data_IF_965859327233
#
_entry.id   IF_965859327233
#
_cell.length_a   1.000
_cell.length_b   1.000
_cell.length_c   1.000
_cell.angle_alpha   90.00
_cell.angle_beta   90.00
_cell.angle_gamma   90.00
#
_symmetry.space_group_name_H-M   'P 1'
#
loop_
_entity.id
_entity.type
_entity.pdbx_description
1 polymer ?
#
# COMPACT_ATOMS: atom_id res chain seq x y z
N UNK A 1 7.20 42.53 8.00
CA UNK A 1 6.19 42.01 7.52
C UNK A 1 5.86 41.20 8.30
N UNK A 2 4.83 41.54 9.11
CA UNK A 2 4.05 40.41 10.24
C UNK A 2 3.01 39.77 9.07
N UNK A 3 3.59 38.30 8.39
CA UNK A 3 2.46 38.12 8.07
C UNK A 3 0.93 37.13 8.30
N UNK A 4 0.18 37.88 8.50
CA UNK A 4 -1.56 37.22 8.88
C UNK A 4 -1.59 36.19 8.34
N UNK A 5 -1.95 35.26 9.37
CA UNK A 5 -2.40 34.10 8.95
C UNK A 5 -3.65 33.70 9.38
N UNK A 6 -4.47 33.44 8.54
CA UNK A 6 -6.03 32.80 8.23
C UNK A 6 -5.68 31.75 8.55
N UNK A 7 -6.25 31.20 9.97
CA UNK A 7 -6.73 30.03 10.41
C UNK A 7 -8.08 29.43 11.08
N UNK A 8 -8.32 28.42 10.53
CA UNK A 8 -9.52 27.57 10.19
C UNK A 8 -9.20 26.22 11.39
N UNK A 9 -10.23 25.87 12.19
CA UNK A 9 -9.96 24.89 13.26
C UNK A 9 -10.30 23.31 12.56
N UNK A 10 -11.67 23.25 11.46
CA UNK A 10 -11.76 22.20 10.55
C UNK A 10 -11.49 22.34 9.40
N UNK A 11 -10.73 21.08 8.69
CA UNK A 11 -10.49 21.08 7.72
C UNK A 11 -11.76 20.57 6.57
N UNK A 12 -11.69 21.67 5.81
CA UNK A 12 -12.99 21.73 4.52
C UNK A 12 -12.41 20.76 3.48
N UNK A 13 -11.34 20.69 2.93
CA UNK A 13 -11.02 19.43 1.83
C UNK A 13 -11.27 18.02 2.40
N UNK A 14 -12.15 17.87 1.38
CA UNK A 14 -13.03 16.04 1.55
C UNK A 14 -11.87 15.45 1.08
N UNK A 15 -11.03 15.65 -0.27
CA UNK A 15 -10.29 14.90 -0.34
C UNK A 15 -9.16 14.27 0.28
N UNK A 16 -8.88 15.63 1.37
CA UNK A 16 -7.60 15.48 2.45
C UNK A 16 -8.26 15.02 3.20
N UNK A 17 -9.16 14.69 3.72
CA UNK A 17 -9.77 14.14 4.86
C UNK A 17 -9.73 12.49 4.64
N UNK A 18 -10.13 12.10 3.46
CA UNK A 18 -10.54 11.06 2.45
C UNK A 18 -8.87 10.19 2.62
N UNK A 19 -7.92 11.15 1.81
CA UNK A 19 -6.24 10.63 2.42
C UNK A 19 -5.47 10.69 3.70
N UNK A 20 -6.63 11.48 5.14
CA UNK A 20 -6.42 11.36 6.19
C UNK A 20 -6.31 9.60 6.89
N UNK A 21 -8.24 9.90 6.54
CA UNK A 21 -8.85 8.72 6.85
C UNK A 21 -7.73 7.17 6.26
N UNK A 22 -7.51 7.26 4.85
CA UNK A 22 -7.16 6.13 4.47
C UNK A 22 -5.52 5.91 5.04
N UNK A 23 -4.56 6.60 5.91
CA UNK A 23 -3.77 6.76 6.00
C UNK A 23 -3.97 6.46 7.68
N UNK A 24 -4.97 6.54 8.61
CA UNK A 24 -5.24 6.49 9.80
C UNK A 24 -5.90 4.70 9.76
N UNK A 25 -6.22 4.07 8.57
CA UNK A 25 -6.80 2.79 8.43
C UNK A 25 -5.38 2.08 8.31
N UNK A 26 -4.84 2.55 7.74
CA UNK A 26 -3.23 1.67 7.35
C UNK A 26 -2.69 1.51 8.67
N UNK A 27 -2.32 2.28 9.24
CA UNK A 27 -1.70 2.56 10.48
C UNK A 27 -2.73 1.93 11.46
N UNK A 28 -3.82 1.83 11.62
CA UNK A 28 -4.83 0.85 12.58
C UNK A 28 -4.61 -0.20 12.40
N UNK A 29 -4.55 -0.91 10.78
CA UNK A 29 -4.13 -2.25 10.54
C UNK A 29 -2.04 -2.50 11.05
N UNK A 30 -1.50 -1.85 10.78
CA UNK A 30 -0.37 -1.98 10.72
C UNK A 30 0.39 -1.97 12.40
N UNK A 31 -0.45 -1.61 13.25
CA UNK A 31 0.30 -1.44 14.14
C UNK A 31 -0.86 -3.13 15.37
N UNK A 32 -1.10 -3.23 14.92
CA UNK A 32 -1.47 -5.23 14.80
C UNK A 32 -0.54 -6.13 14.31
N UNK A 33 0.28 -5.81 13.44
CA UNK A 33 1.09 -7.05 12.74
C UNK A 33 2.52 -6.42 13.69
N UNK A 34 3.58 -7.62 14.13
CA UNK A 34 4.37 -7.36 14.73
C UNK A 34 5.51 -7.10 13.93
N UNK A 35 5.24 -7.21 12.49
CA UNK A 35 6.50 -6.87 11.49
C UNK A 35 6.59 -5.46 11.23
N UNK A 36 5.60 -4.65 11.23
CA UNK A 36 5.43 -3.25 10.57
C UNK A 36 4.90 -2.36 11.96
N UNK A 37 4.55 -2.78 13.19
CA UNK A 37 4.46 -2.06 14.40
C UNK A 37 5.52 -1.37 14.73
N UNK A 38 6.99 -1.88 14.80
CA UNK A 38 8.38 -0.74 14.67
C UNK A 38 8.33 0.12 13.64
N UNK A 39 8.27 0.75 12.78
CA UNK A 39 8.34 0.99 11.52
C UNK A 39 8.61 2.72 11.95
N UNK A 40 8.83 3.53 11.58
CA UNK A 40 8.94 5.23 12.11
C UNK A 40 7.72 5.47 11.16
N UNK A 41 7.08 6.80 11.83
CA UNK A 41 5.96 7.24 11.03
C UNK A 41 6.05 7.71 9.69
N UNK A 42 7.58 8.40 9.65
CA UNK A 42 8.42 9.03 8.02
C UNK A 42 8.20 7.74 7.17
N UNK A 43 8.45 6.83 7.65
CA UNK A 43 8.69 5.45 6.52
C UNK A 43 7.29 4.94 6.74
N UNK A 44 6.42 5.18 7.19
CA UNK A 44 5.42 4.28 7.07
C UNK A 44 4.34 5.49 6.01
N UNK A 45 4.68 6.97 6.04
CA UNK A 45 3.78 7.56 5.17
C UNK A 45 4.43 7.88 3.81
N UNK A 46 5.92 7.53 3.70
CA UNK A 46 6.94 7.88 2.59
C UNK A 46 6.01 6.37 1.85
N UNK A 47 5.95 5.13 2.73
CA UNK A 47 5.34 3.90 1.50
C UNK A 47 3.32 4.67 1.21
N UNK A 48 2.96 4.78 2.20
CA UNK A 48 1.56 4.91 1.75
C UNK A 48 0.51 5.96 1.22
N UNK A 49 1.75 6.77 1.39
CA UNK A 49 1.50 8.21 0.70
C UNK A 49 1.26 8.09 -0.64
N UNK A 50 2.26 7.86 -1.39
CA UNK A 50 1.86 7.29 -3.23
C UNK A 50 0.82 6.38 -3.32
N UNK A 51 0.58 5.00 -2.50
CA UNK A 51 -0.54 3.94 -2.74
C UNK A 51 -1.80 5.15 -2.50
N UNK A 52 -2.01 5.45 -1.59
CA UNK A 52 -3.41 6.20 -1.46
C UNK A 52 -3.69 7.25 -2.54
N UNK A 53 -2.23 8.33 -3.24
CA UNK A 53 -2.52 8.96 -3.94
C UNK A 53 -2.95 8.52 -5.71
N UNK A 54 -2.41 7.16 -5.88
CA UNK A 54 -2.45 6.44 -6.92
C UNK A 54 -3.93 5.71 -6.85
N UNK A 55 -4.69 5.79 -5.86
CA UNK A 55 -5.86 4.85 -5.43
C UNK A 55 -5.34 3.26 -5.69
N UNK A 56 -3.75 3.30 -5.55
CA UNK A 56 -3.42 1.41 -5.79
C UNK A 56 -3.32 0.98 -4.18
N UNK A 57 -4.49 1.61 -3.42
CA UNK A 57 -4.81 0.72 -2.50
C UNK A 57 -5.82 0.28 -2.30
N UNK A 58 -6.33 -0.82 -1.68
CA UNK A 58 -7.37 -1.65 -0.92
C UNK A 58 -7.84 -1.85 0.55
N UNK A 59 -8.42 -1.73 1.26
CA UNK A 59 -8.76 -1.86 2.64
C UNK A 59 -9.97 -2.77 2.79
N UNK A 60 -9.99 -3.52 3.31
CA UNK A 60 -11.17 -4.70 3.95
C UNK A 60 -11.34 -4.44 5.23
N UNK A 61 -12.67 -4.92 5.26
CA UNK A 61 -13.05 -4.56 7.33
C UNK A 61 -13.80 -6.27 7.33
N UNK A 62 -14.07 -5.53 8.50
CA UNK A 62 -14.87 -6.86 9.16
C UNK A 62 -16.22 -6.62 9.28
N UNK A 63 -17.51 -7.22 10.18
CA UNK A 63 -18.72 -6.57 9.66
C UNK A 63 -18.86 -5.31 10.64
N UNK A 64 -17.98 -4.86 11.81
CA UNK A 64 -17.89 -3.16 12.44
C UNK A 64 -17.52 -2.78 12.13
N UNK A 65 -17.05 -2.63 10.78
CA UNK A 65 -16.26 -1.81 10.17
C UNK A 65 -14.99 -1.13 10.40
N UNK A 66 -14.11 -2.87 10.90
CA UNK A 66 -13.15 -2.70 11.83
C UNK A 66 -12.03 -2.85 10.54
N UNK A 67 -11.29 -1.80 10.25
CA UNK A 67 -10.03 -2.52 9.01
C UNK A 67 -9.33 -3.62 9.61
N UNK A 68 -9.11 -4.71 9.24
CA UNK A 68 -8.73 -6.20 9.33
C UNK A 68 -7.20 -6.60 8.45
N UNK A 69 -7.50 -5.59 7.24
CA UNK A 69 -5.93 -5.80 6.40
C UNK A 69 -6.37 -4.69 5.38
N UNK A 70 -5.17 -4.71 4.35
CA UNK A 70 -4.95 -4.07 3.26
C UNK A 70 -4.01 -4.61 2.25
N UNK A 71 -4.04 -4.07 1.29
CA UNK A 71 -3.13 -4.39 0.06
C UNK A 71 -2.93 -3.26 -0.56
N UNK A 72 -1.27 -3.07 -1.16
CA UNK A 72 -1.31 -1.64 -2.15
C UNK A 72 -0.10 -2.55 -3.05
N UNK A 73 -0.04 -1.37 -4.27
CA UNK A 73 0.31 -2.34 -5.61
C UNK A 73 0.91 -1.12 -6.38
N UNK A 74 1.73 -1.33 -6.79
CA UNK A 74 2.33 -0.55 -8.18
C UNK A 74 2.18 -0.68 -9.39
N UNK A 75 2.27 0.33 -10.39
CA UNK A 75 2.75 -0.33 -11.75
C UNK A 75 4.42 0.20 -12.22
N UNK A 76 4.91 -1.29 -12.07
CA UNK A 76 6.73 -0.66 -12.02
C UNK A 76 7.21 -0.82 -13.93
N UNK A 77 7.78 0.23 -14.08
CA UNK A 77 8.58 0.47 -15.13
C UNK A 77 9.86 -0.74 -15.09
N UNK A 78 10.18 -1.19 -16.39
CA UNK A 78 11.29 -2.58 -16.06
C UNK A 78 12.29 -1.69 -15.22
N UNK A 79 12.74 -0.83 -15.44
CA UNK A 79 14.19 -0.68 -14.37
C UNK A 79 13.82 0.25 -13.05
N UNK A 80 12.51 0.07 -12.38
CA UNK A 80 12.18 -0.15 -11.12
C UNK A 80 11.98 -0.87 -10.51
N UNK A 81 11.27 -1.87 -11.76
CA UNK A 81 11.14 -3.29 -11.15
C UNK A 81 12.34 -4.36 -11.46
N UNK A 82 13.37 -4.21 -11.61
CA UNK A 82 14.71 -4.46 -11.86
C UNK A 82 15.32 -4.24 -10.08
N UNK A 83 15.08 -2.91 -9.66
CA UNK A 83 16.06 -2.24 -8.56
C UNK A 83 15.26 -2.64 -7.65
N UNK A 84 14.01 -3.21 -7.93
CA UNK A 84 12.78 -3.74 -6.82
C UNK A 84 13.10 -5.19 -6.56
N UNK A 85 13.98 -5.83 -7.59
CA UNK A 85 14.09 -7.25 -7.46
C UNK A 85 15.34 -7.69 -6.95
N UNK A 86 16.43 -6.03 -7.56
CA UNK A 86 17.67 -6.86 -6.87
C UNK A 86 18.67 -6.11 -5.85
N UNK A 87 17.84 -5.02 -5.54
CA UNK A 87 18.34 -4.38 -4.42
C UNK A 87 17.84 -4.45 -3.00
N UNK A 88 17.97 -4.70 -2.26
CA UNK A 88 17.19 -5.25 -0.64
C UNK A 88 16.90 -4.22 -0.02
N UNK A 89 17.61 -2.68 -0.05
CA UNK A 89 17.33 -1.74 0.59
C UNK A 89 16.79 -0.67 -0.07
N UNK A 90 16.10 -1.24 -1.94
CA UNK A 90 15.29 -0.60 -2.33
C UNK A 90 13.91 0.24 -2.14
N UNK A 91 13.63 1.31 -1.98
CA UNK A 91 12.46 1.70 -2.08
C UNK A 91 12.08 2.71 -2.67
N UNK A 92 11.13 1.77 -3.64
CA UNK A 92 9.87 2.84 -4.68
C UNK A 92 9.80 4.71 -4.18
N UNK A 93 10.29 5.33 -4.92
CA UNK A 93 10.54 6.33 -5.06
C UNK A 93 8.92 6.95 -5.47
N UNK A 94 8.09 7.91 -4.64
CA UNK A 94 6.84 8.23 -4.60
C UNK A 94 6.67 8.26 -6.41
N UNK A 95 7.25 8.74 -7.60
CA UNK A 95 7.16 8.71 -9.04
C UNK A 95 7.05 7.45 -9.65
N UNK A 96 7.99 6.24 -8.63
CA UNK A 96 7.89 5.13 -9.60
C UNK A 96 6.83 4.05 -9.30
N UNK A 97 5.58 4.81 -8.10
CA UNK A 97 4.53 3.55 -8.08
C UNK A 97 2.94 3.66 -9.40
N UNK A 98 3.74 4.23 -10.24
CA UNK A 98 2.90 4.56 -11.48
C UNK A 98 3.02 4.89 -12.55
N UNK A 99 4.05 4.05 -13.34
CA UNK A 99 4.80 3.79 -14.06
C UNK A 99 4.45 3.09 -15.87
N UNK A 100 2.95 2.60 -15.31
CA UNK A 100 2.22 1.77 -16.44
C UNK A 100 2.99 0.87 -16.66
N UNK A 101 4.05 0.27 -15.89
CA UNK A 101 4.47 -1.08 -16.13
C UNK A 101 3.84 -2.29 -15.88
N UNK A 102 4.74 -3.11 -15.09
CA UNK A 102 3.88 -4.52 -14.23
C UNK A 102 3.31 -4.23 -12.88
N UNK A 103 2.12 -4.76 -12.98
CA UNK A 103 1.52 -4.87 -11.12
C UNK A 103 2.20 -5.60 -10.41
N UNK A 104 2.57 -4.72 -9.42
CA UNK A 104 3.54 -5.52 -8.40
C UNK A 104 2.77 -4.99 -7.04
N UNK A 105 1.99 -6.12 -6.59
CA UNK A 105 1.84 -6.55 -4.85
C UNK A 105 2.71 -5.85 -4.00
N UNK A 106 3.14 -4.92 -3.18
CA UNK A 106 4.15 -4.24 -2.87
C UNK A 106 3.73 -4.56 -0.85
N UNK A 107 2.65 -4.48 -0.88
CA UNK A 107 2.44 -5.19 0.54
C UNK A 107 0.98 -5.70 1.11
N UNK A 108 0.80 -7.05 1.61
CA UNK A 108 -0.69 -7.38 1.63
C UNK A 108 -0.62 -7.84 3.61
N UNK A 109 -0.99 -6.57 3.96
CA UNK A 109 -1.46 -6.38 5.54
C UNK A 109 -2.34 -7.19 5.99
N UNK A 110 -2.61 -8.22 6.44
CA UNK A 110 -3.79 -9.20 7.14
C UNK A 110 -3.12 -9.63 8.64
N UNK A 111 -2.78 -8.89 9.78
CA UNK A 111 -2.71 -9.63 10.69
C UNK A 111 -3.42 -10.65 11.73
N UNK A 112 -4.41 -10.26 11.54
CA UNK A 112 -5.33 -10.58 11.78
C UNK A 112 -6.15 -12.34 11.44
N UNK A 113 -5.61 -12.37 10.27
CA UNK A 113 -6.07 -13.86 9.25
C UNK A 113 -6.75 -12.86 8.07
N UNK A 114 -7.71 -14.26 8.06
CA UNK A 114 -8.85 -14.07 6.64
C UNK A 114 -8.28 -13.71 5.04
N UNK A 115 -6.96 -14.62 5.31
CA UNK A 115 -6.38 -14.45 3.78
C UNK A 115 -6.94 -15.27 2.46
N UNK A 116 -7.79 -15.82 2.92
CA UNK A 116 -8.42 -16.62 1.49
C UNK A 116 -9.69 -15.49 1.42
N UNK A 117 -10.21 -15.09 1.76
CA UNK A 117 -11.64 -14.25 1.81
C UNK A 117 -11.01 -13.35 1.00
N UNK A 118 -9.84 -12.67 1.42
CA UNK A 118 -9.27 -11.40 0.84
C UNK A 118 -8.62 -11.86 -0.50
N UNK A 119 -8.17 -12.78 -0.70
CA UNK A 119 -7.48 -12.90 -1.92
C UNK A 119 -9.07 -13.04 -3.11
N UNK A 120 -9.95 -13.83 -2.66
CA UNK A 120 -11.26 -13.77 -3.51
C UNK A 120 -11.82 -12.29 -3.65
N UNK A 121 -11.72 -11.37 -2.34
CA UNK A 121 -12.33 -10.20 -2.98
C UNK A 121 -11.13 -9.31 -3.73
N UNK A 122 -9.69 -9.42 -2.92
CA UNK A 122 -8.93 -9.01 -4.11
C UNK A 122 -8.56 -9.13 -5.53
N UNK A 123 -8.76 -10.16 -5.88
CA UNK A 123 -8.90 -10.79 -7.21
C UNK A 123 -10.42 -9.95 -8.05
N UNK A 124 -11.47 -9.99 -7.71
CA UNK A 124 -12.41 -9.29 -7.86
C UNK A 124 -12.53 -7.59 -8.51
N UNK A 125 -11.80 -6.81 -7.34
CA UNK A 125 -11.03 -5.39 -7.34
C UNK A 125 -9.83 -5.25 -8.19
N UNK A 126 -9.42 -6.49 -8.35
CA UNK A 126 -8.21 -6.08 -9.44
C UNK A 126 -8.78 -6.26 -10.75
N UNK A 127 -9.87 -7.70 -10.77
CA UNK A 127 -10.02 -7.62 -12.60
C UNK A 127 -11.10 -6.53 -12.91
N UNK A 128 -11.71 -5.63 -11.61
CA UNK A 128 -12.55 -4.45 -12.10
C UNK A 128 -11.62 -3.52 -12.15
N UNK A 129 -10.73 -3.26 -11.70
CA UNK A 129 -9.50 -2.29 -11.98
C UNK A 129 -8.68 -2.44 -13.59
N UNK A 130 -9.03 -3.69 -14.36
CA UNK A 130 -8.94 -4.32 -15.44
C UNK A 130 -6.98 -4.54 -15.36
N UNK A 131 -6.79 -5.03 -14.74
CA UNK A 131 -5.63 -5.77 -13.68
C UNK A 131 -5.63 -7.15 -14.50
N UNK A 132 -5.06 -6.99 -15.59
CA UNK A 132 -5.15 -9.29 -15.86
C UNK A 132 -3.72 -9.77 -15.18
N UNK A 133 -2.95 -9.41 -15.29
CA UNK A 133 -2.14 -10.28 -13.98
C UNK A 133 -1.27 -9.13 -12.68
N UNK A 134 -0.55 -10.15 -11.80
CA UNK A 134 -0.03 -9.28 -11.12
C UNK A 134 1.30 -10.42 -10.37
N UNK A 135 2.02 -9.17 -10.00
CA UNK A 135 3.29 -10.15 -9.14
C UNK A 135 3.72 -9.61 -7.92
N UNK A 136 4.27 -10.49 -7.31
CA UNK A 136 4.86 -10.06 -5.89
C UNK A 136 5.70 -11.34 -5.08
N UNK A 137 7.11 -10.69 -4.79
CA UNK A 137 8.44 -11.15 -3.92
C UNK A 137 7.65 -11.60 -2.26
N UNK A 138 8.11 -12.85 -2.35
CA UNK A 138 8.09 -13.05 -1.21
C UNK A 138 9.88 -13.20 -0.24
N UNK A 139 10.02 -12.20 0.52
CA UNK A 139 11.52 -11.83 0.93
C UNK A 139 11.53 -12.44 2.48
N UNK A 140 13.32 -13.37 2.57
CA UNK A 140 13.28 -13.25 3.37
C UNK A 140 13.48 -12.20 4.98
N UNK A 141 14.07 -12.60 6.29
CA UNK A 141 14.17 -11.72 7.37
C UNK A 141 15.44 -10.75 7.22
N UNK A 142 16.32 -11.18 6.32
CA UNK A 142 17.55 -10.31 5.82
C UNK A 142 16.89 -9.26 4.78
N UNK A 143 16.17 -9.67 4.12
CA UNK A 143 15.37 -9.22 2.85
C UNK A 143 15.46 -9.70 1.25
N UNK A 144 16.39 -10.49 1.70
CA UNK A 144 16.90 -10.86 0.36
C UNK A 144 15.51 -12.15 -0.26
N UNK A 145 15.95 -11.97 -1.21
CA UNK A 145 14.60 -12.60 -2.66
C UNK A 145 14.25 -14.12 -1.88
N UNK A 146 12.98 -14.47 -1.51
CA UNK A 146 12.96 -15.78 -1.30
C UNK A 146 11.99 -16.21 -2.36
N UNK A 147 10.94 -15.57 -3.07
CA UNK A 147 10.14 -16.28 -4.26
C UNK A 147 9.69 -15.12 -4.89
N UNK A 148 10.06 -15.01 -6.02
CA UNK A 148 8.79 -13.98 -7.31
C UNK A 148 8.10 -15.12 -7.46
N UNK A 149 6.29 -14.08 -7.33
CA UNK A 149 5.83 -14.77 -7.87
C UNK A 149 4.69 -14.66 -8.67
N UNK A 150 3.65 -14.81 -9.24
CA UNK A 150 2.77 -13.87 -10.10
C UNK A 150 1.63 -14.95 -10.31
N UNK A 151 0.05 -14.47 -10.35
CA UNK A 151 -1.01 -14.98 -10.78
C UNK A 151 -1.73 -13.91 -12.04
N UNK A 152 -2.87 -14.49 -12.86
CA UNK A 152 -3.01 -14.16 -13.76
C UNK A 152 -4.72 -13.56 -12.94
N UNK A 153 -5.30 -12.45 -13.22
CA UNK A 153 -6.78 -12.27 -12.52
C UNK A 153 -7.71 -12.64 -13.62
#
# INVERSE_FOLDING_TARGET
MKKNFELVSACHDQKLKEKAAALGYAIMVMSTCRRSSVFQIRTLHYWLAPAIEHEHIIFLYNRTSTPIGFVIWAHLAPDSEQRFLNDPGFLLHPSEWNEGGRTWIIDFCFPSGAIKESLTMLRALLKDARIKRVSWVRRRADYSIRKVSGCNI
#
